data_IF_434865273380
#
_entry.id   IF_434865273380
#
_cell.length_a   1.000
_cell.length_b   1.000
_cell.length_c   1.000
_cell.angle_alpha   90.00
_cell.angle_beta   90.00
_cell.angle_gamma   90.00
#
_symmetry.space_group_name_H-M   'P 1'
#
loop_
_entity.id
_entity.type
_entity.pdbx_description
1 polymer ?
#
# COMPACT_ATOMS: atom_id res chain seq x y z
N UNK A 1 -34.35 14.69 -18.98
CA UNK A 1 -34.63 13.75 -18.13
C UNK A 1 -33.11 12.99 -18.95
N UNK A 2 -31.76 13.97 -18.50
CA UNK A 2 -30.82 12.83 -18.83
C UNK A 2 -30.41 11.81 -17.64
N UNK A 3 -30.49 10.52 -18.68
CA UNK A 3 -29.72 8.76 -17.76
C UNK A 3 -28.79 9.63 -16.87
N UNK A 4 -28.70 9.63 -15.56
CA UNK A 4 -27.97 9.28 -15.10
C UNK A 4 -27.09 7.82 -14.96
N UNK A 5 -26.01 8.05 -15.30
CA UNK A 5 -25.12 6.56 -15.07
C UNK A 5 -25.31 6.18 -13.87
N UNK A 6 -25.40 4.94 -13.96
CA UNK A 6 -25.51 3.88 -12.85
C UNK A 6 -24.19 3.55 -12.35
N UNK A 7 -23.25 4.38 -11.50
CA UNK A 7 -22.23 4.43 -10.60
C UNK A 7 -22.43 3.61 -9.43
N UNK A 8 -22.79 1.77 -10.00
CA UNK A 8 -22.05 1.02 -8.82
C UNK A 8 -22.61 -0.29 -9.52
N UNK A 9 -22.00 -1.59 -9.56
CA UNK A 9 -22.06 -2.87 -10.10
C UNK A 9 -22.84 -2.99 -8.89
N UNK A 10 -23.98 -4.25 -9.37
CA UNK A 10 -24.72 -5.18 -8.46
C UNK A 10 -23.88 -6.03 -7.77
N UNK A 11 -22.33 -6.08 -7.64
CA UNK A 11 -21.86 -7.34 -7.69
C UNK A 11 -20.52 -6.87 -7.02
N UNK A 12 -20.31 -5.49 -6.63
CA UNK A 12 -19.09 -5.32 -5.95
C UNK A 12 -18.68 -6.13 -4.75
N UNK A 13 -17.69 -7.20 -5.37
CA UNK A 13 -17.01 -7.87 -4.24
C UNK A 13 -15.97 -7.55 -3.83
N UNK A 14 -16.00 -6.89 -2.78
CA UNK A 14 -14.69 -6.66 -2.55
C UNK A 14 -13.65 -7.92 -1.79
N UNK A 15 -13.26 -8.61 -2.29
CA UNK A 15 -12.14 -9.73 -1.56
C UNK A 15 -10.59 -8.86 -1.25
N UNK A 16 -10.69 -9.00 0.21
CA UNK A 16 -9.59 -8.34 0.92
C UNK A 16 -9.39 -6.72 0.34
N UNK A 17 -8.29 -6.61 -0.60
CA UNK A 17 -8.41 -4.91 -1.48
C UNK A 17 -8.64 -5.06 -3.11
N UNK A 18 -8.79 -5.52 -3.95
CA UNK A 18 -9.35 -5.60 -4.75
C UNK A 18 -10.85 -5.62 -5.29
N UNK A 19 -11.39 -5.08 -6.52
CA UNK A 19 -12.68 -4.60 -6.82
C UNK A 19 -12.86 -5.70 -7.81
N UNK A 20 -13.99 -6.12 -8.38
CA UNK A 20 -14.67 -7.15 -9.37
C UNK A 20 -14.76 -5.92 -10.82
N UNK A 21 -14.51 -4.22 -10.37
CA UNK A 21 -14.24 -3.64 -11.39
C UNK A 21 -13.11 -3.07 -11.96
N UNK A 22 -12.12 -3.33 -11.40
CA UNK A 22 -10.41 -2.87 -11.40
C UNK A 22 -10.30 -3.92 -12.76
N UNK A 23 -8.72 -3.49 -12.86
CA UNK A 23 -8.21 -4.53 -14.70
C UNK A 23 -7.09 -5.07 -13.40
N UNK A 24 -6.53 -4.57 -12.45
CA UNK A 24 -5.05 -5.15 -11.83
C UNK A 24 -5.27 -5.17 -10.83
N UNK A 25 -4.08 -6.03 -10.01
CA UNK A 25 -3.94 -5.44 -8.49
C UNK A 25 -2.28 -5.35 -8.38
N UNK A 26 -2.01 -4.52 -7.82
CA UNK A 26 -0.40 -4.32 -7.19
C UNK A 26 -0.12 -3.92 -5.66
N UNK A 27 1.72 -4.79 -5.80
CA UNK A 27 1.93 -3.85 -4.23
C UNK A 27 2.67 -2.94 -4.57
N UNK A 28 2.71 -2.05 -3.65
CA UNK A 28 3.68 -1.24 -3.79
C UNK A 28 4.91 -1.23 -2.46
N UNK A 29 6.10 -1.73 -3.22
CA UNK A 29 6.80 -1.25 -1.45
C UNK A 29 7.14 -0.35 -0.83
N UNK A 30 7.26 -0.76 0.27
CA UNK A 30 7.86 0.62 1.19
C UNK A 30 8.99 0.75 1.34
N UNK A 31 9.85 1.97 1.29
CA UNK A 31 11.65 1.94 1.32
C UNK A 31 11.25 1.40 2.92
N UNK A 32 12.76 0.92 2.91
CA UNK A 32 13.46 0.93 4.38
C UNK A 32 14.19 2.04 5.02
N UNK A 33 13.89 2.17 6.29
CA UNK A 33 14.48 3.74 7.18
C UNK A 33 15.62 2.99 7.61
N UNK A 34 16.63 3.55 7.46
CA UNK A 34 17.79 3.44 8.17
C UNK A 34 18.69 5.09 8.91
N UNK A 35 19.76 4.78 9.41
CA UNK A 35 20.27 5.45 9.80
C UNK A 35 20.40 6.74 9.18
N UNK A 36 20.17 8.29 10.06
CA UNK A 36 20.11 9.01 8.88
C UNK A 36 19.22 9.62 8.15
N UNK A 37 18.33 8.98 8.39
CA UNK A 37 16.89 9.75 7.37
C UNK A 37 17.36 8.46 6.62
N UNK A 38 18.09 8.00 6.00
CA UNK A 38 18.65 7.15 4.93
C UNK A 38 17.20 6.05 4.27
N UNK A 39 16.54 5.78 3.00
CA UNK A 39 15.49 5.30 2.54
C UNK A 39 16.22 4.43 1.51
N UNK A 40 15.90 3.06 2.02
CA UNK A 40 16.42 2.12 0.87
C UNK A 40 15.70 1.45 0.44
N UNK A 41 15.28 0.91 -1.44
CA UNK A 41 14.40 0.61 -2.29
C UNK A 41 14.60 -0.91 -1.98
N UNK A 42 14.08 -1.49 -1.82
CA UNK A 42 14.08 -3.35 -1.77
C UNK A 42 14.70 -3.52 -3.29
N UNK A 43 14.19 -2.69 -4.43
CA UNK A 43 15.18 -3.59 -5.47
C UNK A 43 16.44 -4.19 -5.50
N UNK A 44 17.33 -2.35 -4.53
CA UNK A 44 18.73 -2.28 -4.26
C UNK A 44 19.33 -2.89 -3.42
N UNK A 45 18.54 -3.29 -2.32
CA UNK A 45 18.45 -4.40 -1.18
C UNK A 45 18.58 -5.71 -2.06
N UNK A 46 17.78 -6.77 -2.36
CA UNK A 46 17.55 -7.66 -2.79
C UNK A 46 18.73 -7.73 -3.97
N UNK A 47 19.77 -7.07 -4.86
CA UNK A 47 20.66 -7.40 -5.70
C UNK A 47 21.41 -7.25 -4.48
N UNK A 48 21.92 -6.14 -3.86
CA UNK A 48 23.50 -6.01 -2.44
C UNK A 48 23.20 -8.16 -2.09
N UNK A 49 21.95 -8.04 -1.80
CA UNK A 49 22.05 -9.22 -0.73
C UNK A 49 22.32 -10.37 -1.65
N UNK A 50 22.13 -10.36 -2.96
CA UNK A 50 22.23 -11.75 -4.00
C UNK A 50 23.87 -11.57 -3.82
N UNK A 51 24.24 -10.56 -4.78
CA UNK A 51 25.64 -10.13 -5.13
C UNK A 51 26.27 -10.45 -4.15
N UNK A 52 26.19 -10.66 -2.42
CA UNK A 52 27.17 -10.81 -1.80
C UNK A 52 26.60 -11.90 -1.04
N UNK A 53 25.73 -12.47 -0.54
CA UNK A 53 25.33 -14.03 -0.30
C UNK A 53 25.83 -15.40 -1.17
N UNK A 54 25.91 -14.66 -1.97
CA UNK A 54 25.89 -15.77 -3.42
C UNK A 54 24.56 -16.39 -3.06
N UNK A 55 24.42 -17.52 -4.62
CA UNK A 55 22.88 -18.03 -4.60
C UNK A 55 22.81 -19.14 -3.80
N UNK A 56 23.99 -19.58 -2.80
CA UNK A 56 23.59 -20.64 -1.98
C UNK A 56 22.68 -20.34 -0.70
N UNK A 57 22.16 -18.97 0.03
CA UNK A 57 21.83 -18.76 0.94
C UNK A 57 19.94 -19.06 0.36
N UNK A 58 19.50 -18.78 -0.92
CA UNK A 58 18.14 -18.35 -1.30
C UNK A 58 18.02 -19.56 -1.76
N UNK A 59 18.69 -20.48 -2.16
CA UNK A 59 18.58 -21.77 -3.19
C UNK A 59 17.89 -22.81 -2.29
N UNK A 60 17.86 -22.80 -1.02
CA UNK A 60 17.18 -23.50 -0.20
C UNK A 60 15.42 -23.78 0.06
N UNK A 61 15.09 -22.47 -0.43
CA UNK A 61 13.44 -22.29 -0.12
C UNK A 61 12.87 -22.05 -1.69
N UNK A 62 12.35 -22.49 -2.05
CA UNK A 62 11.94 -22.08 -3.74
C UNK A 62 10.38 -20.73 -3.30
N UNK A 63 10.30 -20.49 -1.39
CA UNK A 63 9.26 -19.71 -1.46
C UNK A 63 9.72 -18.31 -1.26
N UNK A 64 11.11 -18.52 -1.16
CA UNK A 64 11.69 -16.75 -0.86
C UNK A 64 11.42 -16.06 -1.88
N UNK A 65 10.92 -14.97 -1.99
CA UNK A 65 10.35 -14.01 -3.09
C UNK A 65 11.22 -13.35 -3.38
N UNK A 66 12.59 -13.75 -3.41
CA UNK A 66 14.10 -13.07 -4.67
C UNK A 66 13.95 -14.31 -5.13
N UNK A 67 14.07 -14.01 -6.70
CA UNK A 67 14.38 -15.47 -7.37
C UNK A 67 15.47 -14.21 -8.21
N UNK A 68 16.42 -15.34 -8.75
CA UNK A 68 17.99 -14.41 -9.35
C UNK A 68 18.25 -13.40 -8.90
N UNK A 69 18.29 -13.14 -7.96
CA UNK A 69 18.27 -11.17 -7.62
C UNK A 69 17.52 -10.03 -7.63
N UNK A 70 16.43 -10.65 -8.60
CA UNK A 70 15.10 -9.59 -8.80
C UNK A 70 14.16 -9.76 -7.59
N UNK A 71 13.34 -8.50 -7.12
CA UNK A 71 12.61 -8.64 -6.17
C UNK A 71 11.02 -9.40 -7.75
N UNK A 72 10.20 -10.10 -6.30
CA UNK A 72 9.22 -10.35 -6.84
C UNK A 72 7.87 -10.34 -5.78
N UNK A 73 6.72 -10.11 -6.06
CA UNK A 73 5.76 -9.77 -5.56
C UNK A 73 5.59 -10.25 -4.53
N UNK A 74 6.07 -11.44 -4.34
CA UNK A 74 5.77 -12.74 -2.82
C UNK A 74 7.27 -12.28 -2.18
N UNK A 75 7.95 -11.76 -2.13
CA UNK A 75 8.86 -10.56 -1.40
C UNK A 75 8.65 -10.27 -0.08
N UNK A 76 9.08 -11.00 1.18
CA UNK A 76 8.71 -11.13 2.38
C UNK A 76 9.69 -10.06 3.51
N UNK A 77 9.36 -9.45 4.49
CA UNK A 77 10.61 -8.76 5.08
C UNK A 77 11.43 -9.58 5.67
N UNK A 78 10.73 -10.96 6.09
CA UNK A 78 11.44 -11.63 7.21
C UNK A 78 12.65 -12.55 6.07
N UNK A 79 12.36 -12.73 4.98
CA UNK A 79 13.29 -13.09 3.76
C UNK A 79 14.44 -12.18 3.46
N UNK A 80 14.32 -10.84 3.73
CA UNK A 80 15.35 -9.31 3.53
C UNK A 80 15.97 -9.61 4.82
N UNK A 81 15.37 -9.72 5.83
CA UNK A 81 15.94 -9.25 7.06
C UNK A 81 17.30 -10.39 7.47
N UNK A 82 17.00 -11.55 6.96
CA UNK A 82 17.95 -12.30 7.51
C UNK A 82 19.37 -12.35 6.31
N UNK A 83 18.57 -11.97 5.01
CA UNK A 83 20.20 -11.60 3.98
C UNK A 83 20.70 -10.25 4.31
N UNK A 84 20.03 -9.10 5.05
CA UNK A 84 20.56 -7.87 5.58
C UNK A 84 21.64 -8.25 6.54
N UNK A 85 21.39 -8.66 7.51
CA UNK A 85 22.21 -9.11 8.37
C UNK A 85 23.60 -9.99 7.60
N UNK A 86 23.11 -10.53 6.43
CA UNK A 86 24.63 -11.27 6.51
C UNK A 86 25.49 -10.33 5.54
N UNK A 87 24.96 -8.83 4.67
CA UNK A 87 25.41 -7.91 4.26
C UNK A 87 25.96 -6.86 5.11
N UNK A 88 25.54 -7.02 6.35
CA UNK A 88 26.38 -5.71 7.25
C UNK A 88 25.11 -4.48 7.52
N UNK A 89 24.29 -5.11 6.86
CA UNK A 89 22.83 -3.81 6.72
C UNK A 89 22.27 -4.00 8.20
N UNK A 90 22.48 -4.13 8.81
CA UNK A 90 22.06 -4.31 10.64
C UNK A 90 21.43 -3.49 11.34
N UNK A 91 21.13 -2.16 10.79
CA UNK A 91 20.13 -0.66 11.23
C UNK A 91 19.42 -0.41 10.11
N UNK A 92 18.90 -1.40 9.43
CA UNK A 92 17.74 -1.41 8.66
C UNK A 92 16.27 -2.08 9.61
N UNK A 93 15.37 -1.11 9.94
CA UNK A 93 14.20 -1.67 10.73
C UNK A 93 13.06 -1.80 9.87
N UNK A 94 12.14 -2.95 9.53
CA UNK A 94 10.81 -2.74 9.14
C UNK A 94 9.65 -2.09 10.39
N UNK A 95 10.16 -2.24 12.02
CA UNK A 95 9.30 -1.59 12.83
C UNK A 95 9.33 0.12 12.66
N UNK A 96 10.00 0.48 11.95
CA UNK A 96 10.27 2.01 11.35
C UNK A 96 9.96 2.34 9.59
N UNK A 97 9.86 1.13 9.27
CA UNK A 97 9.26 1.71 7.60
C UNK A 97 7.80 2.15 7.58
N UNK A 98 7.61 3.06 7.61
CA UNK A 98 6.53 3.84 7.71
C UNK A 98 6.68 4.78 5.98
N UNK A 99 5.66 5.36 5.47
CA UNK A 99 5.32 6.11 3.98
C UNK A 99 6.17 6.96 4.32
N UNK A 100 6.10 7.61 5.15
CA UNK A 100 6.15 9.10 5.83
C UNK A 100 5.54 10.42 4.55
N UNK A 101 6.18 11.70 5.16
CA UNK A 101 5.94 12.95 4.13
C UNK A 101 6.12 12.71 2.96
N UNK A 102 6.99 12.73 2.23
CA UNK A 102 7.44 13.01 1.32
C UNK A 102 6.67 11.79 -0.21
N UNK A 103 6.75 10.79 0.94
CA UNK A 103 6.32 9.50 0.31
C UNK A 103 4.44 9.54 0.06
N UNK A 104 4.08 9.95 0.74
CA UNK A 104 2.65 10.13 0.93
C UNK A 104 1.38 11.20 -0.30
N UNK A 105 2.94 12.64 -0.04
CA UNK A 105 2.42 13.36 -1.15
C UNK A 105 2.96 13.05 -1.62
N UNK A 106 3.96 12.33 -2.93
CA UNK A 106 4.25 11.66 -4.06
C UNK A 106 3.59 10.86 -4.57
N UNK A 107 2.65 9.95 -3.84
CA UNK A 107 1.49 8.81 -3.93
C UNK A 107 0.57 9.60 -4.13
N UNK A 108 -0.27 10.69 -3.46
CA UNK A 108 -1.71 11.54 -3.45
C UNK A 108 -1.44 12.12 -4.68
N UNK A 109 -0.23 12.56 -5.11
CA UNK A 109 -0.27 13.31 -6.81
C UNK A 109 -0.53 12.05 -7.39
N UNK A 110 0.08 11.62 -7.79
CA UNK A 110 -0.44 10.57 -8.71
C UNK A 110 -1.64 10.05 -8.72
N UNK A 111 -2.09 9.32 -7.54
CA UNK A 111 -3.22 8.71 -7.22
C UNK A 111 -4.56 9.71 -7.71
N UNK A 112 -4.25 11.52 -7.24
CA UNK A 112 -5.11 12.53 -7.54
C UNK A 112 -5.19 12.51 -9.28
N UNK A 113 -3.68 12.59 -9.99
CA UNK A 113 -4.09 12.39 -10.99
C UNK A 113 -5.07 11.00 -12.22
N UNK A 114 -5.36 10.20 -11.50
CA UNK A 114 -6.06 9.26 -11.75
C UNK A 114 -7.65 8.40 -11.49
N UNK A 115 -7.96 9.81 -10.76
CA UNK A 115 -9.39 9.92 -9.94
C UNK A 115 -9.87 11.18 -11.09
N UNK A 116 -11.49 11.05 -11.27
CA UNK A 116 -12.07 12.51 -11.63
C UNK A 116 -12.56 13.06 -10.41
N UNK A 117 -12.48 11.99 -9.41
CA UNK A 117 -12.99 12.59 -8.09
C UNK A 117 -11.83 13.11 -7.16
N UNK A 118 -10.93 14.03 -6.71
CA UNK A 118 -9.41 13.78 -6.23
C UNK A 118 -9.91 14.95 -5.11
N UNK A 119 -11.08 15.54 -5.14
CA UNK A 119 -11.43 15.90 -3.82
C UNK A 119 -12.32 15.64 -2.98
N UNK A 120 -12.76 13.95 -3.52
CA UNK A 120 -14.06 13.31 -2.47
C UNK A 120 -13.29 12.27 -2.62
N UNK A 121 -12.29 11.47 -1.86
CA UNK A 121 -11.60 10.33 -1.18
C UNK A 121 -12.47 9.71 0.04
N UNK A 122 -12.88 8.78 0.18
CA UNK A 122 -13.25 8.02 1.77
C UNK A 122 -11.54 7.61 1.96
N UNK A 123 -11.34 7.51 3.54
CA UNK A 123 -10.35 7.00 3.96
C UNK A 123 -11.02 6.23 5.37
N UNK A 124 -10.62 4.94 5.53
CA UNK A 124 -11.08 4.37 6.29
C UNK A 124 -10.30 4.29 7.31
N UNK A 125 -10.43 4.58 8.79
CA UNK A 125 -9.78 4.39 9.96
C UNK A 125 -9.42 3.44 10.87
N UNK A 126 -8.19 2.65 11.48
CA UNK A 126 -8.60 2.39 12.89
C UNK A 126 -7.54 2.47 14.05
N UNK A 127 -8.59 2.54 14.74
CA UNK A 127 -8.15 4.18 16.09
C UNK A 127 -7.01 3.29 16.35
N UNK A 128 -7.01 2.12 16.41
CA UNK A 128 -5.66 1.25 17.06
C UNK A 128 -4.33 1.45 16.36
N UNK A 129 -4.53 1.81 15.19
CA UNK A 129 -3.47 1.71 13.80
C UNK A 129 -3.49 3.24 13.80
N UNK A 130 -4.21 3.70 12.52
CA UNK A 130 -4.04 4.95 12.50
C UNK A 130 -3.39 5.80 13.36
N UNK A 131 -3.75 6.12 14.27
CA UNK A 131 -4.04 7.05 15.34
C UNK A 131 -5.61 7.52 15.77
N UNK A 132 -5.39 9.07 16.49
CA UNK A 132 -6.85 9.31 17.00
C UNK A 132 -7.69 9.58 15.77
N UNK A 133 -8.94 9.30 16.13
CA UNK A 133 -9.81 9.09 14.82
C UNK A 133 -11.26 10.36 15.70
N UNK A 134 -10.99 10.73 16.66
CA UNK A 134 -12.42 11.87 17.36
C UNK A 134 -12.19 12.42 16.56
N UNK A 135 -13.65 12.72 15.70
CA UNK A 135 -14.02 14.12 15.31
C UNK A 135 -13.88 13.48 13.88
N UNK A 136 -13.47 12.82 12.96
CA UNK A 136 -13.13 12.28 11.78
C UNK A 136 -14.08 11.38 11.19
N UNK A 137 -15.45 11.10 12.02
CA UNK A 137 -16.18 10.05 11.32
C UNK A 137 -17.40 11.02 11.31
N UNK A 138 -17.57 11.13 9.38
CA UNK A 138 -18.54 11.99 8.65
C UNK A 138 -19.44 10.79 8.27
N UNK A 139 -19.54 9.97 9.15
CA UNK A 139 -20.62 8.95 7.91
C UNK A 139 -20.19 8.37 7.29
N UNK A 140 -20.64 6.77 6.79
CA UNK A 140 -20.68 5.70 5.58
C UNK A 140 -21.16 5.90 4.53
N UNK A 141 -21.52 6.04 3.50
CA UNK A 141 -22.19 5.75 2.61
C UNK A 141 -22.29 4.33 2.58
N UNK A 142 -23.72 4.00 2.38
CA UNK A 142 -24.42 2.43 2.59
C UNK A 142 -23.31 1.32 1.50
N UNK A 143 -23.13 1.90 0.50
CA UNK A 143 -22.47 1.08 -0.63
C UNK A 143 -21.14 1.08 -0.38
N UNK A 144 -20.37 1.81 0.62
CA UNK A 144 -19.21 1.23 1.52
C UNK A 144 -19.26 1.04 2.56
N UNK A 145 -20.15 0.35 3.43
CA UNK A 145 -20.34 -0.07 4.57
C UNK A 145 -19.95 -1.06 5.36
N UNK A 146 -19.64 -2.24 3.84
CA UNK A 146 -18.66 -3.48 3.63
C UNK A 146 -17.55 -3.59 4.09
N UNK A 147 -16.52 -2.01 3.51
CA UNK A 147 -15.35 -1.76 4.11
C UNK A 147 -15.33 -1.32 5.40
N UNK A 148 -16.17 -0.33 5.68
CA UNK A 148 -16.28 0.14 7.05
C UNK A 148 -16.63 -0.93 8.33
N UNK A 149 -16.94 -1.95 7.81
CA UNK A 149 -17.76 -3.05 8.63
C UNK A 149 -15.90 -3.70 9.33
N UNK A 150 -15.15 -3.54 8.27
CA UNK A 150 -14.00 -4.45 8.13
C UNK A 150 -13.00 -4.26 9.86
N UNK A 151 -12.43 -5.32 10.04
CA UNK A 151 -10.99 -5.09 11.21
C UNK A 151 -12.11 -4.31 12.46
N UNK A 152 -13.47 -5.45 12.98
CA UNK A 152 -13.98 -4.37 13.87
C UNK A 152 -14.58 -2.89 14.07
N UNK A 153 -14.95 -2.38 12.62
CA UNK A 153 -15.24 -1.45 12.72
C UNK A 153 -14.40 -0.39 12.75
N UNK A 154 -14.11 0.61 11.11
CA UNK A 154 -13.39 1.21 10.46
C UNK A 154 -14.39 3.10 11.02
N UNK A 155 -13.25 3.97 11.15
CA UNK A 155 -14.02 4.87 11.10
C UNK A 155 -14.15 5.81 10.18
N UNK A 156 -15.01 6.01 9.13
CA UNK A 156 -15.02 6.97 7.93
C UNK A 156 -15.18 8.34 7.77
N UNK A 157 -13.69 8.76 7.17
CA UNK A 157 -13.51 10.33 7.14
C UNK A 157 -13.23 10.64 5.15
N UNK A 158 -14.20 11.48 5.04
CA UNK A 158 -14.26 12.06 3.81
C UNK A 158 -13.53 13.28 3.82
N UNK A 159 -12.17 13.66 2.66
CA UNK A 159 -11.33 14.31 2.26
C UNK A 159 -10.93 14.62 0.96
N UNK A 160 -9.86 15.20 0.46
CA UNK A 160 -9.52 14.87 -0.75
C UNK A 160 -8.01 14.09 -0.91
N UNK A 161 -7.55 13.44 -2.13
CA UNK A 161 -6.92 12.26 -1.66
C UNK A 161 -5.49 12.88 -0.85
N UNK A 162 -5.08 14.03 -1.45
CA UNK A 162 -3.97 15.19 -1.12
C UNK A 162 -4.20 14.98 0.69
N UNK A 163 -4.89 14.37 1.26
CA UNK A 163 -4.99 14.80 3.02
C UNK A 163 -3.73 13.69 3.36
N UNK A 164 -3.91 12.27 2.57
CA UNK A 164 -2.38 11.47 2.35
C UNK A 164 -1.50 12.28 3.17
N UNK A 165 -0.61 13.41 1.87
CA UNK A 165 0.34 13.67 2.50
C UNK A 165 0.31 14.73 3.91
N UNK A 166 -0.74 15.52 4.10
CA UNK A 166 -0.87 16.38 4.95
C UNK A 166 -1.36 15.38 6.31
N UNK A 167 -1.65 14.16 6.60
CA UNK A 167 -1.88 13.05 7.72
C UNK A 167 0.05 13.02 8.09
N UNK A 168 0.40 12.75 7.30
CA UNK A 168 2.12 12.56 7.58
C UNK A 168 3.06 13.88 8.00
N UNK A 169 2.42 14.77 7.76
CA UNK A 169 3.10 16.03 7.42
C UNK A 169 3.48 16.55 9.14
N UNK A 170 2.97 16.33 10.25
CA UNK A 170 3.38 16.92 11.12
C UNK A 170 3.73 15.68 12.15
N UNK A 171 3.83 13.95 11.68
CA UNK A 171 4.14 13.10 12.23
C UNK A 171 4.59 12.06 11.02
N UNK A 172 5.45 11.84 10.57
CA UNK A 172 5.93 10.90 9.79
C UNK A 172 5.70 9.38 10.15
N UNK A 173 5.59 9.11 11.56
CA UNK A 173 5.20 8.11 11.54
C UNK A 173 3.38 7.74 12.06
N UNK A 174 2.81 8.44 11.83
CA UNK A 174 1.51 8.51 11.68
C UNK A 174 1.22 7.36 10.34
N UNK A 175 0.40 6.46 10.63
CA UNK A 175 0.03 5.26 10.15
C UNK A 175 -0.93 6.12 9.11
N UNK A 176 -0.90 5.23 7.83
CA UNK A 176 -1.47 5.61 6.39
C UNK A 176 -3.45 5.34 7.40
N UNK A 177 -4.41 5.69 6.53
CA UNK A 177 -5.46 4.92 6.79
C UNK A 177 -5.66 3.43 5.59
N UNK A 178 -6.26 2.50 6.37
CA UNK A 178 -6.88 1.08 5.96
C UNK A 178 -7.01 0.83 4.84
N UNK A 179 -7.73 1.64 4.31
CA UNK A 179 -8.48 2.40 2.94
C UNK A 179 -8.53 3.41 2.54
N UNK A 180 -8.61 3.68 1.18
CA UNK A 180 -8.58 5.04 0.40
C UNK A 180 -9.44 4.41 -0.71
N UNK A 181 -10.77 5.34 -0.64
CA UNK A 181 -11.77 5.30 -1.86
C UNK A 181 -12.05 6.63 -2.72
N UNK A 182 -11.77 6.75 -3.66
CA UNK A 182 -12.38 7.66 -4.74
C UNK A 182 -13.62 7.73 -4.71
N UNK A 183 -14.89 8.84 -4.47
CA UNK A 183 -16.10 8.63 -5.17
C UNK A 183 -16.41 8.05 -6.67
N UNK A 184 -15.25 8.16 -7.80
CA UNK A 184 -15.74 7.50 -8.83
C UNK A 184 -14.90 6.34 -8.81
N UNK A 185 -14.49 5.46 -7.97
CA UNK A 185 -14.08 4.27 -7.84
C UNK A 185 -13.09 4.17 -8.32
N UNK A 186 -12.17 4.89 -9.08
CA UNK A 186 -11.10 4.40 -9.68
C UNK A 186 -9.91 3.70 -9.15
N UNK A 187 -9.66 3.96 -8.23
CA UNK A 187 -8.53 2.54 -7.62
C UNK A 187 -9.46 2.71 -6.18
N UNK A 188 -8.74 1.29 -5.67
CA UNK A 188 -8.67 1.09 -4.17
C UNK A 188 -7.34 0.66 -3.88
N UNK A 189 -6.94 1.36 -2.77
CA UNK A 189 -5.56 1.75 -1.74
C UNK A 189 -6.02 0.61 -0.35
N UNK A 190 -5.28 0.11 -0.30
CA UNK A 190 -5.29 -0.71 0.83
C UNK A 190 -3.86 -0.31 1.42
N UNK A 191 -4.07 -0.19 3.13
CA UNK A 191 -2.56 -0.11 3.95
C UNK A 191 -2.92 -0.93 4.74
N UNK A 192 -2.09 -2.49 4.57
CA UNK A 192 -2.55 -3.18 5.70
C UNK A 192 -1.64 -2.86 6.90
N UNK A 193 -2.23 -3.33 8.18
CA UNK A 193 -1.82 -2.66 9.53
C UNK A 193 -0.30 -3.08 10.11
N UNK A 194 0.90 -3.98 9.00
CA UNK A 194 1.75 -5.15 9.52
C UNK A 194 2.73 -4.88 8.40
N UNK A 195 2.51 -4.30 6.97
CA UNK A 195 3.15 -4.52 5.86
C UNK A 195 4.68 -3.32 5.48
N UNK A 196 5.17 -4.13 4.92
CA UNK A 196 6.25 -3.56 4.13
C UNK A 196 5.51 -2.42 2.77
N UNK A 197 4.26 -2.87 2.57
CA UNK A 197 3.83 -2.58 1.02
C UNK A 197 2.59 -2.41 1.77
N UNK A 198 1.76 -1.10 0.78
CA UNK A 198 0.58 -1.44 0.16
C UNK A 198 0.24 -1.71 -0.88
N UNK A 199 -1.38 -1.80 -0.88
CA UNK A 199 -1.81 -2.67 -2.55
C UNK A 199 -2.89 -1.94 -2.72
N UNK A 200 -2.95 -1.80 -4.33
CA UNK A 200 -3.79 -0.89 -4.89
C UNK A 200 -4.64 -2.08 -5.77
N UNK A 201 -5.88 -1.82 -5.95
CA UNK A 201 -6.40 -2.09 -7.19
C UNK A 201 -7.11 -1.16 -8.18
N UNK A 202 -6.84 -0.76 -9.70
CA UNK A 202 -6.47 0.04 -10.39
C UNK A 202 -6.70 -0.42 -11.90
N UNK A 203 -6.24 0.67 -12.78
CA UNK A 203 -6.46 0.71 -14.35
C UNK A 203 -4.97 -0.06 -14.16
N UNK A 204 -4.30 -0.65 -15.37
CA UNK A 204 -2.93 -0.56 -15.42
C UNK A 204 -2.32 0.80 -16.22
N UNK A 205 -3.15 1.55 -16.46
CA UNK A 205 -2.68 3.15 -16.79
C UNK A 205 -1.88 3.89 -15.57
N UNK A 206 -2.72 3.79 -14.25
CA UNK A 206 -2.13 4.31 -12.76
C UNK A 206 -0.91 3.35 -12.48
N UNK A 207 -0.80 1.57 -12.46
CA UNK A 207 0.25 0.73 -12.35
C UNK A 207 1.28 1.54 -13.29
N UNK A 208 1.62 2.04 -14.19
CA UNK A 208 2.69 2.46 -15.22
C UNK A 208 2.66 3.48 -14.57
N UNK A 209 2.01 4.68 -13.97
CA UNK A 209 2.83 6.03 -13.93
C UNK A 209 2.98 6.17 -12.09
N UNK A 210 2.60 5.19 -11.37
CA UNK A 210 3.32 4.72 -10.12
C UNK A 210 4.62 4.28 -10.64
N UNK A 211 5.28 3.60 -11.11
CA UNK A 211 6.42 3.35 -11.90
C UNK A 211 7.41 4.33 -12.15
N UNK A 212 6.54 5.10 -12.73
CA UNK A 212 7.37 6.32 -13.31
C UNK A 212 7.43 7.56 -12.95
N UNK A 213 6.80 7.84 -11.52
CA UNK A 213 6.86 8.33 -10.65
C UNK A 213 7.72 7.69 -9.59
N UNK A 214 8.58 6.57 -9.86
CA UNK A 214 9.75 6.03 -8.96
C UNK A 214 9.52 5.35 -7.73
N UNK A 215 8.09 4.74 -8.00
CA UNK A 215 7.51 3.59 -6.55
C UNK A 215 8.02 2.25 -7.05
N UNK A 216 8.00 1.46 -6.00
CA UNK A 216 8.59 0.38 -6.96
C UNK A 216 6.81 -0.31 -6.61
N UNK A 217 6.48 -1.07 -7.66
CA UNK A 217 5.62 -1.76 -8.02
C UNK A 217 5.54 -2.93 -8.56
N UNK A 218 4.92 -4.39 -8.41
CA UNK A 218 4.69 -5.44 -8.38
C UNK A 218 3.54 -5.81 -9.14
N UNK A 219 2.76 -6.16 -10.17
CA UNK A 219 1.92 -6.91 -10.00
C UNK A 219 1.30 -8.26 -8.95
N UNK A 220 0.55 -8.55 -8.55
CA UNK A 220 -0.04 -9.58 -7.92
C UNK A 220 -1.47 -10.17 -8.31
N UNK A 221 -1.63 -10.96 -8.20
CA UNK A 221 -2.53 -12.51 -8.27
C UNK A 221 -3.92 -11.14 -7.56
N UNK A 222 -5.32 -11.23 -7.85
CA UNK A 222 -5.95 -10.56 -7.58
C UNK A 222 -6.78 -11.39 -6.62
N UNK A 223 -6.63 -12.87 -6.43
CA UNK A 223 -7.22 -13.69 -5.15
C UNK A 223 -5.97 -13.75 -4.76
N UNK A 224 -5.15 -13.13 -4.49
CA UNK A 224 -3.64 -13.23 -3.45
C UNK A 224 -4.53 -13.03 -2.10
N UNK A 225 -4.29 -13.55 -1.23
CA UNK A 225 -4.63 -13.61 -0.05
C UNK A 225 -3.48 -12.20 0.98
N UNK A 226 -4.05 -11.01 1.66
CA UNK A 226 -3.67 -10.39 2.01
C UNK A 226 -2.64 -10.58 3.19
N UNK A 227 -1.43 -10.76 3.62
CA UNK A 227 -1.32 -11.36 4.37
C UNK A 227 -1.51 -11.09 6.09
N UNK A 228 -2.10 -11.50 7.00
CA UNK A 228 -3.28 -10.89 7.91
C UNK A 228 -2.37 -10.14 9.29
N UNK A 229 -1.00 -11.00 8.79
CA UNK A 229 -0.02 -10.42 9.94
C UNK A 229 1.41 -9.81 9.64
N UNK A 230 2.35 -8.85 9.63
CA UNK A 230 3.06 -8.69 9.34
C UNK A 230 4.16 -9.83 9.36
N UNK A 231 4.77 -9.83 8.35
CA UNK A 231 6.22 -10.30 8.44
C UNK A 231 7.12 -8.98 8.98
#
# INVERSE_FOLDING_TARGET
MGVVPSLGPEDLRVSAFTTSTHEVAARIFLPLHGPGDSRWPWEGLVAQIFAQAGAQVFAHDETTGMADGMLTSAARWSDLECGLELVGRTGLRMAYATPGGVFSVALAAVLGEHTTTPDGCWFFLWEGYAGETDGLDTGCPPWLTGLARRSGGLVPHRAPVSWLGARTADDEHLRLPVFVWPDDGSFLLACPIYHDSMYISCSTDLVDHLRDAGFEVLLVDRDAELPGEGD
#
